data_IF_962949850063
#
_entry.id   IF_962949850063
#
_cell.length_a   1.000
_cell.length_b   1.000
_cell.length_c   1.000
_cell.angle_alpha   90.00
_cell.angle_beta   90.00
_cell.angle_gamma   90.00
#
_symmetry.space_group_name_H-M   'P 1'
#
loop_
_entity.id
_entity.type
_entity.pdbx_description
1 polymer ?
#
# COMPACT_ATOMS: atom_id res chain seq x y z
N UNK A 1 36.87 -17.91 -4.74
CA UNK A 1 36.08 -17.98 -3.69
C UNK A 1 34.83 -19.22 -3.31
N UNK A 2 35.08 -19.08 -2.01
CA UNK A 2 34.48 -20.62 -1.72
C UNK A 2 32.81 -19.94 -1.57
N UNK A 3 32.01 -21.05 -2.09
CA UNK A 3 30.73 -20.60 -2.02
C UNK A 3 29.83 -21.74 -0.98
N UNK A 4 28.86 -20.93 0.10
CA UNK A 4 28.34 -21.36 0.91
C UNK A 4 26.69 -21.31 0.76
N UNK A 5 26.23 -22.65 1.19
CA UNK A 5 25.06 -22.70 1.61
C UNK A 5 24.06 -22.50 2.66
N UNK A 6 23.08 -21.36 3.09
CA UNK A 6 22.51 -21.52 4.16
C UNK A 6 21.41 -22.35 3.94
N UNK A 7 20.60 -23.08 5.07
CA UNK A 7 19.12 -23.44 4.97
C UNK A 7 18.74 -22.64 5.64
N UNK A 8 17.35 -21.98 5.47
CA UNK A 8 16.84 -21.42 6.21
C UNK A 8 15.57 -21.56 6.58
N UNK A 9 14.96 -21.62 7.61
CA UNK A 9 13.51 -22.34 8.62
C UNK A 9 12.90 -20.91 8.67
N UNK A 10 11.43 -20.65 8.43
CA UNK A 10 10.71 -20.25 8.84
C UNK A 10 9.61 -20.55 9.49
N UNK A 11 9.37 -20.50 10.71
CA UNK A 11 8.82 -20.81 11.97
C UNK A 11 7.83 -19.56 12.23
N UNK A 12 6.24 -20.06 11.48
CA UNK A 12 5.48 -18.93 11.44
C UNK A 12 4.19 -19.66 12.62
N UNK A 13 3.87 -19.21 13.47
CA UNK A 13 2.81 -19.30 14.35
C UNK A 13 1.65 -18.76 13.82
N UNK A 14 0.90 -18.94 13.91
CA UNK A 14 -0.31 -18.29 12.99
C UNK A 14 -2.27 -19.04 13.64
N UNK A 15 -3.25 -18.40 13.44
CA UNK A 15 -4.03 -18.54 13.82
C UNK A 15 -4.47 -19.63 12.54
N UNK A 16 -4.40 -19.27 11.23
CA UNK A 16 -5.01 -19.71 10.01
C UNK A 16 -4.21 -21.00 9.36
N UNK A 17 -3.33 -21.30 10.19
CA UNK A 17 -1.86 -21.88 9.83
C UNK A 17 -1.25 -21.79 8.67
N UNK A 18 -0.64 -22.80 8.00
CA UNK A 18 0.59 -22.34 7.19
C UNK A 18 0.05 -21.84 5.65
N UNK A 19 0.72 -20.02 5.40
CA UNK A 19 0.51 -19.96 4.20
C UNK A 19 1.43 -19.82 2.90
N UNK A 20 1.76 -20.23 1.95
CA UNK A 20 2.68 -20.28 0.60
C UNK A 20 3.16 -18.55 0.47
N UNK A 21 4.10 -18.18 1.08
CA UNK A 21 4.22 -16.92 0.71
C UNK A 21 6.21 -16.54 0.68
N UNK A 22 6.53 -15.60 0.27
CA UNK A 22 8.25 -15.48 -0.06
C UNK A 22 8.10 -14.44 0.49
N UNK A 23 9.79 -14.11 1.59
CA UNK A 23 9.97 -12.89 2.11
C UNK A 23 11.32 -12.70 1.70
N UNK A 24 12.00 -11.49 1.67
CA UNK A 24 13.36 -10.69 1.32
C UNK A 24 14.01 -11.30 2.25
N UNK A 25 15.46 -11.78 2.33
CA UNK A 25 16.09 -12.05 2.49
C UNK A 25 17.72 -11.69 2.56
N UNK A 26 18.18 -10.78 3.04
CA UNK A 26 19.85 -10.84 2.88
C UNK A 26 20.56 -10.82 4.03
N UNK A 27 21.88 -11.27 3.25
CA UNK A 27 23.49 -12.20 4.03
C UNK A 27 24.37 -10.73 3.75
N UNK A 28 24.22 -10.07 5.42
CA UNK A 28 24.96 -8.58 5.47
C UNK A 28 26.24 -8.98 6.35
N UNK A 29 26.93 -7.72 6.21
CA UNK A 29 28.68 -8.07 6.76
C UNK A 29 28.16 -6.70 7.79
N UNK A 30 29.40 -6.85 8.54
CA UNK A 30 29.46 -6.17 10.53
C UNK A 30 29.06 -4.23 9.92
N UNK A 31 28.96 -4.03 8.57
CA UNK A 31 29.12 -2.80 8.22
C UNK A 31 27.71 -2.84 7.78
N UNK A 32 27.12 -3.66 7.50
CA UNK A 32 25.46 -3.54 6.83
C UNK A 32 25.11 -3.61 5.46
N UNK A 33 26.80 -3.95 4.73
CA UNK A 33 27.04 -3.90 3.35
C UNK A 33 26.17 -5.29 2.91
N UNK A 34 25.30 -4.87 2.24
CA UNK A 34 24.30 -6.67 1.75
C UNK A 34 25.61 -7.01 0.66
N UNK A 35 25.72 -8.61 0.79
CA UNK A 35 27.00 -9.59 0.54
C UNK A 35 25.92 -10.58 -0.87
N UNK A 36 24.89 -10.91 -0.07
CA UNK A 36 23.85 -11.76 -0.98
C UNK A 36 22.44 -11.26 -0.68
N UNK A 37 21.71 -11.45 -1.81
CA UNK A 37 19.99 -11.14 -1.66
C UNK A 37 18.62 -12.31 -2.62
N UNK A 38 17.71 -12.76 -1.94
CA UNK A 38 17.26 -13.88 -1.96
C UNK A 38 15.56 -13.75 -1.36
N UNK A 39 15.18 -14.79 -1.57
CA UNK A 39 13.53 -14.57 -1.34
C UNK A 39 13.49 -16.72 -0.41
N UNK A 40 13.10 -16.11 0.67
CA UNK A 40 13.08 -17.39 1.71
C UNK A 40 11.64 -17.86 1.48
N UNK A 41 11.01 -19.16 1.34
CA UNK A 41 9.84 -19.61 1.18
C UNK A 41 9.61 -20.01 2.99
N UNK A 42 8.18 -19.67 3.18
CA UNK A 42 6.90 -19.66 4.55
C UNK A 42 7.47 -21.55 5.16
N UNK A 43 6.42 -22.25 3.38
CA UNK A 43 5.92 -22.95 3.66
C UNK A 43 6.86 -24.43 3.48
N UNK A 44 8.43 -24.17 2.74
CA UNK A 44 9.59 -25.10 3.01
C UNK A 44 10.80 -24.59 3.47
N UNK A 45 11.78 -25.32 4.06
CA UNK A 45 13.29 -25.06 3.91
C UNK A 45 13.70 -24.54 2.75
N UNK A 46 14.24 -23.07 2.36
CA UNK A 46 15.14 -22.64 1.60
C UNK A 46 16.63 -22.95 1.83
N UNK A 47 16.95 -22.58 0.76
CA UNK A 47 18.46 -22.94 0.50
C UNK A 47 19.47 -21.37 -0.09
N UNK A 48 19.99 -21.30 0.60
CA UNK A 48 20.36 -19.94 0.32
C UNK A 48 21.82 -19.98 0.10
N UNK A 49 22.48 -19.08 -1.20
CA UNK A 49 23.84 -19.03 -1.02
C UNK A 49 24.27 -17.82 -1.39
N UNK A 50 25.58 -17.51 -0.48
CA UNK A 50 26.27 -16.60 -0.38
C UNK A 50 27.63 -16.63 0.08
N UNK A 51 28.69 -16.21 -0.74
CA UNK A 51 30.13 -15.70 -0.55
C UNK A 51 30.22 -15.40 0.80
N UNK A 52 31.43 -16.03 1.56
CA UNK A 52 31.84 -15.91 2.60
C UNK A 52 32.99 -15.03 2.31
N UNK A 53 33.32 -14.27 3.59
CA UNK A 53 34.37 -13.73 3.84
C UNK A 53 34.91 -14.04 5.56
N UNK A 54 36.05 -13.50 5.45
CA UNK A 54 36.97 -13.36 7.07
C UNK A 54 36.02 -12.68 8.26
N UNK A 55 34.93 -11.69 7.89
CA UNK A 55 34.36 -11.13 8.75
C UNK A 55 33.05 -11.48 9.18
N UNK A 56 32.08 -11.16 10.47
CA UNK A 56 31.16 -11.92 10.96
C UNK A 56 30.06 -11.62 9.87
N UNK A 57 29.56 -11.93 9.48
CA UNK A 57 27.99 -12.13 8.76
C UNK A 57 26.68 -12.56 9.45
N UNK A 58 25.28 -11.63 8.69
CA UNK A 58 24.69 -11.81 9.92
C UNK A 58 23.24 -11.94 8.70
N UNK A 59 22.26 -12.89 8.83
CA UNK A 59 21.15 -13.38 8.21
C UNK A 59 19.96 -12.37 8.64
N UNK A 60 19.87 -11.43 7.58
CA UNK A 60 18.68 -10.44 7.67
C UNK A 60 17.46 -10.68 6.87
N UNK A 61 16.22 -11.06 7.57
CA UNK A 61 14.83 -11.07 7.02
C UNK A 61 14.35 -9.52 6.82
N UNK A 62 13.84 -9.45 6.56
CA UNK A 62 12.73 -8.15 6.29
C UNK A 62 11.25 -8.84 6.31
N UNK A 63 10.65 -8.17 7.31
CA UNK A 63 8.92 -8.26 7.16
C UNK A 63 8.08 -6.73 6.16
N UNK A 64 6.88 -7.72 5.46
CA UNK A 64 5.90 -6.71 4.68
C UNK A 64 5.92 -4.90 5.67
N UNK A 65 5.97 -5.30 6.95
CA UNK A 65 5.43 -4.15 7.68
C UNK A 65 6.63 -3.16 8.22
N UNK A 66 7.86 -4.12 7.75
CA UNK A 66 8.99 -3.16 7.41
C UNK A 66 10.17 -3.49 8.37
N UNK A 67 9.80 -3.85 9.56
CA UNK A 67 10.75 -4.80 10.65
C UNK A 67 11.57 -5.86 10.12
N UNK A 68 12.62 -5.87 10.68
CA UNK A 68 13.57 -6.88 10.77
C UNK A 68 14.46 -7.62 11.45
N UNK A 69 14.30 -9.01 11.33
CA UNK A 69 14.72 -9.92 12.11
C UNK A 69 16.36 -10.18 11.72
N UNK A 70 17.35 -10.18 12.59
CA UNK A 70 18.87 -10.75 12.42
C UNK A 70 19.40 -11.40 13.08
N UNK A 71 19.83 -12.62 12.89
CA UNK A 71 21.12 -13.90 12.80
C UNK A 71 21.99 -13.30 12.69
N UNK A 72 23.27 -14.06 13.95
CA UNK A 72 24.44 -14.02 13.41
C UNK A 72 24.92 -15.10 12.61
N UNK A 73 25.43 -15.21 11.79
CA UNK A 73 26.04 -16.73 10.94
C UNK A 73 27.46 -17.02 11.31
N UNK A 74 27.81 -16.63 12.30
CA UNK A 74 28.95 -17.42 13.06
C UNK A 74 28.34 -17.67 15.05
N UNK A 75 29.18 -18.94 15.08
CA UNK A 75 29.64 -19.40 16.47
C UNK A 75 30.01 -18.15 17.58
N UNK A 76 29.98 -18.30 18.98
CA UNK A 76 31.02 -18.35 19.59
C UNK A 76 32.92 -18.86 19.52
N UNK A 77 32.49 -19.97 18.43
CA UNK A 77 33.64 -20.84 18.74
C UNK A 77 34.08 -20.46 16.90
N UNK A 78 33.82 -19.40 16.07
CA UNK A 78 33.85 -18.67 15.00
C UNK A 78 33.55 -20.07 13.61
N UNK A 79 32.54 -20.98 14.28
CA UNK A 79 32.12 -21.94 13.55
C UNK A 79 31.04 -21.40 12.72
N UNK A 80 31.14 -21.58 11.33
CA UNK A 80 29.44 -21.09 10.77
C UNK A 80 28.57 -22.10 10.98
N UNK A 81 27.30 -21.42 10.94
CA UNK A 81 26.12 -22.18 10.88
C UNK A 81 25.72 -22.26 9.77
N UNK A 82 25.10 -23.30 9.52
CA UNK A 82 25.28 -24.29 7.74
C UNK A 82 23.41 -23.72 8.31
N UNK A 83 22.60 -23.53 9.21
CA UNK A 83 21.44 -23.26 9.03
C UNK A 83 20.67 -22.31 10.24
N UNK A 84 19.65 -21.27 9.87
CA UNK A 84 19.35 -20.67 10.45
C UNK A 84 17.54 -20.49 10.62
N UNK A 85 16.97 -20.32 11.80
CA UNK A 85 15.63 -20.18 12.31
C UNK A 85 15.25 -19.22 12.56
N UNK A 86 14.04 -18.50 11.36
CA UNK A 86 13.28 -17.37 11.74
C UNK A 86 12.13 -17.71 12.42
N UNK A 87 11.69 -17.02 13.43
CA UNK A 87 9.82 -16.99 14.58
C UNK A 87 9.57 -15.80 14.03
N UNK A 88 7.92 -16.46 13.46
CA UNK A 88 7.47 -15.00 13.04
C UNK A 88 6.30 -15.34 13.82
N UNK A 89 5.40 -14.48 14.98
CA UNK A 89 4.29 -14.43 15.67
C UNK A 89 4.56 -15.14 16.94
N UNK A 90 5.38 -15.15 17.62
CA UNK A 90 5.08 -16.08 18.80
C UNK A 90 4.68 -14.98 20.14
N UNK A 91 4.66 -13.88 19.69
CA UNK A 91 3.74 -12.68 20.36
C UNK A 91 2.21 -12.82 20.51
N UNK A 92 1.65 -13.31 21.58
CA UNK A 92 0.29 -13.49 22.06
C UNK A 92 -0.69 -12.50 22.05
N UNK A 93 -0.50 -11.24 21.50
CA UNK A 93 -1.03 -9.76 22.10
C UNK A 93 -1.48 -9.42 20.11
N UNK A 94 -0.90 -10.06 19.13
CA UNK A 94 -1.73 -9.65 18.05
C UNK A 94 -1.59 -10.47 16.74
N UNK A 95 -3.14 -10.65 16.08
CA UNK A 95 -3.40 -11.71 15.19
C UNK A 95 -1.91 -11.80 14.06
N UNK A 96 -1.56 -13.13 13.95
CA UNK A 96 -0.32 -13.35 12.73
C UNK A 96 -0.67 -12.51 11.41
N UNK A 97 -1.79 -12.34 11.08
CA UNK A 97 -2.03 -11.51 10.08
C UNK A 97 -1.77 -10.09 10.01
N UNK A 98 -1.84 -9.55 11.11
CA UNK A 98 -1.85 -8.09 11.68
C UNK A 98 0.06 -7.82 11.74
N UNK A 99 0.93 -9.28 11.93
CA UNK A 99 1.93 -8.98 11.66
C UNK A 99 2.32 -8.79 9.81
N UNK A 100 1.79 -9.42 9.39
CA UNK A 100 2.07 -9.31 7.90
C UNK A 100 1.43 -8.22 7.23
N UNK A 101 0.54 -7.80 7.92
CA UNK A 101 -0.19 -6.14 7.37
C UNK A 101 -0.54 -5.36 7.91
N UNK A 102 0.00 -4.86 9.02
CA UNK A 102 -0.17 -3.92 9.99
C UNK A 102 1.52 -2.78 9.81
N UNK A 103 1.42 -1.80 8.84
CA UNK A 103 2.28 -0.55 8.69
C UNK A 103 1.29 -0.25 10.36
N UNK A 104 2.18 -0.52 11.20
CA UNK A 104 1.60 0.48 12.50
C UNK A 104 0.43 0.26 13.24
N UNK A 105 -0.15 -0.93 13.42
CA UNK A 105 -1.38 -0.78 14.20
C UNK A 105 -0.27 -1.11 15.85
N UNK A 106 -0.13 0.06 16.72
CA UNK A 106 0.68 0.35 17.75
C UNK A 106 -0.37 -0.44 18.49
N UNK A 107 -0.29 -1.93 18.41
CA UNK A 107 -1.55 -2.51 19.49
C UNK A 107 -0.88 -3.01 21.18
N UNK A 108 0.48 -2.31 20.73
CA UNK A 108 1.55 -2.34 22.88
C UNK A 108 0.45 -1.19 23.41
N UNK A 109 -0.40 -0.89 22.82
CA UNK A 109 -1.61 0.65 24.16
C UNK A 109 -3.02 -0.48 23.79
N UNK A 110 -3.37 -0.80 24.65
CA UNK A 110 -4.54 -1.43 25.75
C UNK A 110 -5.93 -0.80 24.80
N UNK A 111 -6.22 -2.04 24.36
CA UNK A 111 -7.77 -2.39 23.97
C UNK A 111 -8.68 -2.21 24.78
N UNK A 112 -9.02 -0.82 25.65
CA UNK A 112 -10.30 -0.35 26.64
C UNK A 112 -11.32 0.32 25.46
N UNK A 113 -11.15 0.87 24.50
CA UNK A 113 -11.60 2.26 24.39
C UNK A 113 -12.14 2.68 22.67
N UNK A 114 -12.04 1.39 21.55
CA UNK A 114 -12.39 1.68 20.21
C UNK A 114 -13.86 2.10 19.78
N UNK A 115 -14.57 1.07 20.32
CA UNK A 115 -15.88 1.01 20.56
C UNK A 115 -16.69 2.54 21.47
N UNK A 116 -16.27 3.12 21.59
CA UNK A 116 -16.39 4.51 22.64
C UNK A 116 -15.82 5.52 21.66
N UNK A 117 -14.66 5.22 20.59
CA UNK A 117 -13.85 6.22 20.14
C UNK A 117 -14.92 6.88 19.04
N UNK A 118 -15.45 8.35 19.27
CA UNK A 118 -15.84 9.06 18.09
C UNK A 118 -15.46 8.37 16.82
N UNK A 119 -15.82 8.55 15.78
CA UNK A 119 -15.69 7.47 14.67
C UNK A 119 -16.63 6.27 14.71
N UNK A 120 -16.62 5.68 15.17
CA UNK A 120 -17.01 3.62 15.14
C UNK A 120 -18.29 3.50 15.72
N UNK A 121 -18.93 4.07 16.80
CA UNK A 121 -20.34 3.81 17.21
C UNK A 121 -21.33 3.68 16.11
N UNK A 122 -21.41 4.71 15.19
CA UNK A 122 -22.36 4.67 13.73
C UNK A 122 -21.39 4.09 12.55
N UNK A 123 -20.74 3.51 12.59
CA UNK A 123 -20.09 2.46 11.55
C UNK A 123 -20.99 1.78 10.71
N UNK A 124 -20.92 2.48 9.09
CA UNK A 124 -22.08 1.05 9.07
C UNK A 124 -21.36 0.39 7.52
N UNK A 125 -21.71 -0.36 6.98
CA UNK A 125 -21.73 -1.36 6.28
C UNK A 125 -22.07 -1.70 5.13
N UNK A 126 -21.61 -1.65 3.51
CA UNK A 126 -22.52 -2.29 2.53
C UNK A 126 -21.70 -2.77 1.81
N UNK A 127 -21.92 -3.99 1.40
CA UNK A 127 -20.87 -4.95 0.19
C UNK A 127 -21.78 -4.53 -1.33
N UNK A 128 -21.34 -4.46 -2.51
CA UNK A 128 -21.15 -4.16 -3.47
C UNK A 128 -20.57 -5.71 -4.48
N UNK A 129 -21.20 -5.63 -5.38
CA UNK A 129 -21.22 -6.92 -6.71
C UNK A 129 -21.44 -6.03 -8.13
N UNK A 130 -20.55 -6.55 -8.37
CA UNK A 130 -21.02 -6.13 -10.18
C UNK A 130 -21.00 -7.51 -10.96
N UNK A 131 -22.08 -8.16 -11.43
CA UNK A 131 -22.84 -9.16 -11.78
C UNK A 131 -22.54 -9.31 -13.05
N UNK A 132 -22.55 -10.22 -14.14
CA UNK A 132 -22.44 -9.55 -15.47
C UNK A 132 -23.42 -9.43 -16.32
N UNK A 133 -24.49 -9.59 -15.19
CA UNK A 133 -26.05 -9.92 -15.99
C UNK A 133 -26.48 -8.85 -15.56
N UNK A 134 -25.56 -7.62 -14.79
CA UNK A 134 -26.09 -5.80 -14.53
C UNK A 134 -24.71 -5.31 -14.96
N UNK A 135 -24.95 -4.02 -15.82
CA UNK A 135 -23.94 -3.16 -16.26
C UNK A 135 -23.43 -2.58 -14.68
N UNK A 136 -24.24 -2.39 -14.06
CA UNK A 136 -24.62 -1.61 -12.59
C UNK A 136 -24.35 -2.49 -11.64
N UNK A 137 -23.82 -1.68 -10.25
CA UNK A 137 -23.66 -2.42 -9.51
C UNK A 137 -24.51 -2.53 -8.54
N UNK A 138 -24.59 -3.94 -7.48
CA UNK A 138 -25.53 -4.15 -6.86
C UNK A 138 -25.61 -4.49 -5.65
N UNK A 139 -25.96 -3.71 -4.76
CA UNK A 139 -26.22 -4.06 -3.14
C UNK A 139 -26.15 -5.74 -2.80
N UNK A 140 -25.55 -6.07 -2.46
CA UNK A 140 -25.85 -7.44 -1.52
C UNK A 140 -25.95 -7.61 0.06
N UNK A 141 -26.60 -8.29 0.33
CA UNK A 141 -26.39 -8.43 1.97
C UNK A 141 -25.31 -9.02 2.26
N UNK A 142 -24.71 -8.19 3.49
CA UNK A 142 -23.14 -8.40 3.91
C UNK A 142 -23.38 -9.61 5.06
N UNK A 143 -24.37 -9.60 5.43
CA UNK A 143 -24.29 -10.68 6.54
C UNK A 143 -24.57 -12.08 6.02
N UNK A 144 -25.02 -12.63 4.82
CA UNK A 144 -24.93 -13.41 3.87
C UNK A 144 -23.58 -13.97 3.55
N UNK A 145 -22.39 -13.05 3.57
CA UNK A 145 -21.29 -13.03 3.24
C UNK A 145 -19.84 -13.01 3.87
N UNK A 146 -20.70 -13.07 5.58
CA UNK A 146 -19.54 -13.20 6.49
C UNK A 146 -19.34 -14.40 6.83
N UNK A 147 -18.23 -14.92 6.34
CA UNK A 147 -17.70 -16.23 7.33
C UNK A 147 -17.88 -16.61 8.42
N UNK A 148 -17.12 -15.59 9.25
CA UNK A 148 -17.31 -15.63 10.64
C UNK A 148 -17.48 -13.99 10.96
N UNK A 149 -17.68 -13.60 12.66
CA UNK A 149 -17.88 -12.79 13.58
C UNK A 149 -16.85 -12.62 13.94
N UNK A 150 -15.10 -11.99 14.03
CA UNK A 150 -14.47 -11.92 14.79
C UNK A 150 -14.83 -10.65 15.84
N UNK A 151 -14.92 -11.22 17.19
CA UNK A 151 -15.13 -10.11 18.48
C UNK A 151 -13.61 -9.62 18.88
N UNK A 152 -13.28 -8.93 17.86
CA UNK A 152 -11.83 -8.05 18.35
C UNK A 152 -12.39 -6.78 19.21
N UNK A 153 -12.10 -6.51 20.86
CA UNK A 153 -12.47 -5.17 21.21
C UNK A 153 -12.07 -4.25 20.76
N UNK A 154 -11.01 -4.47 19.56
CA UNK A 154 -10.03 -3.56 19.23
C UNK A 154 -10.36 -3.04 17.87
N UNK A 155 -10.66 -3.31 17.39
CA UNK A 155 -10.76 -3.49 15.68
C UNK A 155 -12.34 -3.84 15.01
N UNK A 156 -12.60 -2.96 14.41
CA UNK A 156 -14.12 -3.98 13.22
C UNK A 156 -13.44 -4.92 12.24
N UNK A 157 -13.32 -6.64 12.40
CA UNK A 157 -12.94 -7.29 11.26
C UNK A 157 -14.48 -7.69 10.54
N UNK A 158 -14.09 -8.08 9.32
CA UNK A 158 -15.10 -8.65 8.60
C UNK A 158 -14.22 -9.86 7.81
N UNK A 159 -14.95 -11.01 7.78
CA UNK A 159 -14.38 -11.94 6.82
C UNK A 159 -15.00 -12.74 5.95
N UNK A 160 -14.83 -11.83 5.03
CA UNK A 160 -15.55 -12.01 3.56
C UNK A 160 -15.24 -13.16 2.74
N UNK A 161 -16.28 -14.20 2.21
CA UNK A 161 -16.34 -15.26 1.82
C UNK A 161 -15.83 -14.99 0.29
N UNK A 162 -15.38 -15.44 -0.66
CA UNK A 162 -14.80 -15.35 -1.83
C UNK A 162 -15.99 -15.24 -2.95
N UNK A 163 -16.04 -14.18 -4.03
CA UNK A 163 -16.59 -14.41 -4.71
C UNK A 163 -16.04 -14.38 -6.28
N UNK A 164 -17.05 -14.84 -7.06
CA UNK A 164 -16.27 -14.99 -8.47
C UNK A 164 -16.27 -13.22 -9.39
N UNK A 165 -17.32 -12.51 -8.57
CA UNK A 165 -17.95 -11.14 -9.26
C UNK A 165 -16.62 -10.24 -8.54
N UNK A 166 -16.44 -9.12 -9.30
CA UNK A 166 -16.01 -8.17 -8.52
C UNK A 166 -16.43 -7.19 -7.78
N UNK A 167 -15.97 -6.86 -6.53
CA UNK A 167 -15.93 -6.47 -5.22
C UNK A 167 -16.41 -5.36 -4.56
N UNK A 168 -16.62 -4.53 -3.96
CA UNK A 168 -16.67 -2.95 -3.16
C UNK A 168 -17.34 -3.11 -1.86
N UNK A 169 -16.67 -2.87 -1.14
CA UNK A 169 -16.97 -2.24 0.52
C UNK A 169 -17.31 -0.93 0.08
N UNK A 170 -18.35 -0.62 0.71
CA UNK A 170 -18.68 0.74 1.26
C UNK A 170 -18.55 1.14 2.38
N UNK A 171 -17.86 1.83 3.47
CA UNK A 171 -17.84 2.19 4.67
C UNK A 171 -18.03 3.46 5.34
N UNK A 172 -19.12 3.72 5.73
CA UNK A 172 -18.62 4.94 6.75
C UNK A 172 -18.11 4.82 8.03
N UNK A 173 -17.18 5.68 8.85
CA UNK A 173 -16.97 5.93 9.52
C UNK A 173 -17.16 7.10 10.24
N UNK A 174 -18.31 7.34 10.72
CA UNK A 174 -18.47 8.32 11.43
C UNK A 174 -18.46 9.91 11.02
N UNK A 175 -17.43 10.51 9.78
CA UNK A 175 -17.45 11.02 8.07
C UNK A 175 -18.66 10.87 7.99
N UNK A 176 -18.86 12.28 7.49
CA UNK A 176 -20.23 12.27 6.79
C UNK A 176 -20.04 11.70 5.32
N UNK A 177 -18.80 10.93 4.76
CA UNK A 177 -18.57 11.25 3.74
C UNK A 177 -18.34 9.10 3.52
N UNK A 178 -18.94 8.11 2.91
CA UNK A 178 -18.64 7.14 3.00
C UNK A 178 -17.45 7.38 2.16
N UNK A 179 -16.91 6.02 2.14
CA UNK A 179 -15.57 5.46 1.65
C UNK A 179 -16.12 4.20 0.51
N UNK A 180 -15.69 4.07 -0.58
CA UNK A 180 -15.42 3.03 -1.16
C UNK A 180 -14.21 2.69 -1.15
N UNK A 181 -14.39 0.86 -1.23
CA UNK A 181 -12.59 -0.10 -1.00
C UNK A 181 -12.80 -1.09 -1.93
N UNK A 182 -11.75 -1.07 -2.82
CA UNK A 182 -11.99 -2.32 -3.74
C UNK A 182 -11.70 -3.85 -3.15
N UNK A 183 -12.65 -4.60 -2.94
CA UNK A 183 -12.59 -6.15 -2.54
C UNK A 183 -12.36 -7.27 -3.59
N UNK A 184 -10.93 -7.96 -3.41
CA UNK A 184 -10.85 -9.21 -4.25
C UNK A 184 -11.63 -9.83 -4.24
N UNK A 185 -11.81 -10.93 -5.51
CA UNK A 185 -12.54 -11.70 -5.51
C UNK A 185 -12.47 -13.27 -4.69
N UNK A 186 -11.05 -12.83 -4.34
CA UNK A 186 -11.02 -14.58 -3.36
C UNK A 186 -11.42 -14.09 -1.67
N UNK A 187 -11.38 -14.87 -0.64
CA UNK A 187 -11.94 -14.93 0.48
C UNK A 187 -10.90 -13.87 1.41
N UNK A 188 -11.38 -12.87 1.84
CA UNK A 188 -10.57 -11.38 2.68
C UNK A 188 -10.86 -11.45 3.53
N UNK A 189 -9.88 -10.40 4.51
CA UNK A 189 -10.11 -10.01 5.84
C UNK A 189 -10.29 -8.51 5.49
N UNK A 190 -11.52 -7.50 6.17
CA UNK A 190 -11.43 -6.85 5.98
C UNK A 190 -11.19 -6.08 7.79
N UNK A 191 -10.11 -5.32 8.01
CA UNK A 191 -9.84 -4.63 9.34
C UNK A 191 -10.38 -2.70 9.12
N UNK A 192 -11.20 -2.98 10.11
CA UNK A 192 -11.20 -1.32 10.09
C UNK A 192 -11.01 -0.84 11.82
N UNK A 193 -9.63 0.01 11.87
CA UNK A 193 -9.21 0.49 13.04
C UNK A 193 -8.52 1.80 13.03
N UNK A 194 -7.91 2.38 13.74
CA UNK A 194 -7.96 3.89 13.85
C UNK A 194 -6.19 4.40 14.12
N UNK A 195 -5.48 5.30 13.06
CA UNK A 195 -4.21 5.31 13.07
C UNK A 195 -4.48 6.73 13.67
N UNK A 196 -3.66 6.48 14.73
CA UNK A 196 -3.17 8.14 15.63
C UNK A 196 -1.86 9.12 14.62
N UNK A 197 -2.92 10.30 13.96
CA UNK A 197 -2.04 10.86 13.56
C UNK A 197 -0.96 12.08 14.38
N UNK A 198 0.09 12.46 14.02
CA UNK A 198 1.15 13.53 14.39
C UNK A 198 0.36 14.35 15.57
N UNK A 199 -0.83 14.74 14.98
CA UNK A 199 -1.69 16.26 15.78
C UNK A 199 -2.58 15.16 17.06
N UNK A 200 -2.28 13.70 17.13
CA UNK A 200 -2.86 12.80 18.23
C UNK A 200 -4.33 12.66 17.86
N UNK A 201 -4.82 13.37 16.58
CA UNK A 201 -6.40 12.99 15.61
C UNK A 201 -6.34 11.37 15.11
N UNK A 202 -7.00 10.63 15.90
CA UNK A 202 -8.23 9.69 15.67
C UNK A 202 -8.30 9.27 14.31
N UNK A 203 -7.80 8.96 13.10
CA UNK A 203 -8.63 8.70 12.14
C UNK A 203 -9.00 7.37 11.67
N UNK A 204 -10.02 6.81 11.32
CA UNK A 204 -10.01 5.58 10.68
C UNK A 204 -9.86 5.03 9.54
N UNK A 205 -9.52 4.04 9.07
CA UNK A 205 -8.83 3.41 8.16
C UNK A 205 -9.63 1.88 7.98
N UNK A 206 -9.78 1.60 6.79
CA UNK A 206 -9.95 0.59 6.11
C UNK A 206 -8.60 -0.15 5.37
N UNK A 207 -8.40 -1.27 6.24
CA UNK A 207 -7.31 -2.14 5.49
C UNK A 207 -8.16 -3.65 4.65
N UNK A 208 -7.71 -3.92 3.72
CA UNK A 208 -7.85 -5.00 3.12
C UNK A 208 -7.18 -6.11 2.88
N UNK A 209 -6.42 -7.53 3.21
CA UNK A 209 -5.88 -8.04 3.08
C UNK A 209 -6.22 -9.63 3.33
N UNK A 210 -5.67 -10.73 3.38
CA UNK A 210 -5.75 -12.05 3.90
C UNK A 210 -5.87 -13.00 2.40
N UNK A 211 -6.07 -12.13 0.99
CA UNK A 211 -6.06 -12.50 -0.62
C UNK A 211 -5.22 -12.75 -0.96
N UNK A 212 -4.19 -12.47 -0.69
CA UNK A 212 -2.80 -12.80 -1.61
C UNK A 212 -1.37 -12.45 -0.68
N UNK A 213 -0.83 -13.46 0.45
CA UNK A 213 0.33 -12.78 1.14
C UNK A 213 1.56 -12.21 0.08
N UNK A 214 1.96 -13.05 -0.74
CA UNK A 214 2.79 -12.34 -2.08
C UNK A 214 2.59 -11.36 -2.50
N UNK A 215 1.05 -10.76 -3.02
CA UNK A 215 0.64 -9.65 -3.58
C UNK A 215 1.35 -8.55 -2.64
N UNK A 216 0.36 -8.66 -1.38
CA UNK A 216 -0.02 -7.58 -0.45
C UNK A 216 1.82 -7.43 0.19
N UNK A 217 2.63 -8.78 0.05
CA UNK A 217 3.83 -8.05 0.78
C UNK A 217 4.72 -7.47 -0.80
N UNK A 218 4.52 -8.09 -1.57
CA UNK A 218 4.94 -7.15 -3.21
C UNK A 218 4.78 -5.60 -3.06
N UNK A 219 3.42 -5.28 -3.01
CA UNK A 219 2.58 -3.92 -2.97
C UNK A 219 3.26 -2.92 -1.57
N UNK A 220 3.06 -3.47 -0.15
CA UNK A 220 3.50 -3.30 0.46
C UNK A 220 5.06 -2.87 0.97
N UNK A 221 6.08 -3.39 0.50
CA UNK A 221 7.66 -3.01 -0.11
C UNK A 221 7.30 -1.94 -1.69
N UNK A 222 6.68 -2.08 -1.99
CA UNK A 222 6.67 -1.36 -3.26
C UNK A 222 5.99 0.13 -3.20
N UNK A 223 5.06 0.20 -2.03
CA UNK A 223 4.64 1.41 -1.25
C UNK A 223 5.72 2.56 -0.19
N UNK A 224 5.93 1.53 0.23
CA UNK A 224 7.50 1.94 1.15
C UNK A 224 8.75 2.02 0.35
N UNK A 225 8.82 2.04 -1.02
CA UNK A 225 9.56 2.38 -1.99
C UNK A 225 11.13 1.49 -1.78
N UNK A 226 10.93 0.42 -1.07
CA UNK A 226 12.05 -0.68 -0.73
C UNK A 226 12.09 -1.78 -1.56
N UNK A 227 12.73 -1.13 -3.23
CA UNK A 227 12.81 -1.67 -4.08
C UNK A 227 13.91 -2.79 -4.16
N UNK A 228 14.83 -2.70 -3.14
CA UNK A 228 15.91 -3.68 -2.88
C UNK A 228 15.29 -5.28 -2.43
N UNK A 229 14.29 -5.00 -1.51
CA UNK A 229 13.98 -6.00 -0.96
C UNK A 229 13.09 -7.16 -2.22
N UNK A 230 12.06 -5.74 -3.17
CA UNK A 230 11.12 -6.40 -4.02
C UNK A 230 12.34 -6.96 -4.89
N UNK A 231 13.14 -6.96 -5.07
CA UNK A 231 14.18 -7.33 -6.74
C UNK A 231 14.91 -8.47 -6.22
N UNK A 232 15.40 -8.84 -4.24
CA UNK A 232 15.54 -9.83 -3.67
C UNK A 232 13.91 -11.38 -3.99
N UNK A 233 13.05 -10.70 -4.01
CA UNK A 233 11.82 -11.58 -3.66
C UNK A 233 11.67 -12.18 -5.06
N UNK A 234 11.54 -11.15 -6.09
CA UNK A 234 11.61 -11.60 -7.23
C UNK A 234 12.61 -11.75 -8.37
N UNK A 235 13.76 -12.39 -7.85
CA UNK A 235 15.36 -12.54 -8.53
C UNK A 235 14.44 -13.41 -9.42
N UNK A 236 15.39 -13.63 -10.74
CA UNK A 236 14.88 -14.73 -11.84
C UNK A 236 15.06 -16.12 -11.49
N UNK A 237 15.98 -16.09 -10.56
CA UNK A 237 16.43 -17.21 -9.56
C UNK A 237 15.06 -17.97 -8.94
N UNK A 238 14.64 -16.94 -8.10
CA UNK A 238 13.69 -17.49 -7.46
C UNK A 238 12.55 -17.84 -7.39
N UNK A 239 11.50 -19.25 -7.04
CA UNK A 239 10.72 -20.13 -7.37
C UNK A 239 9.40 -18.95 -7.64
N UNK A 240 9.14 -17.87 -6.74
CA UNK A 240 8.31 -16.47 -6.95
C UNK A 240 8.73 -16.44 -8.03
N UNK A 241 9.37 -15.61 -8.46
CA UNK A 241 9.82 -15.22 -10.19
C UNK A 241 9.06 -16.29 -11.05
N UNK A 242 9.59 -17.44 -10.64
CA UNK A 242 8.96 -18.38 -11.75
C UNK A 242 7.32 -18.80 -11.81
N UNK A 243 6.98 -18.47 -10.49
CA UNK A 243 5.66 -18.73 -10.49
C UNK A 243 4.70 -17.49 -10.76
N UNK A 244 5.39 -16.24 -10.28
CA UNK A 244 4.60 -14.91 -10.70
C UNK A 244 4.81 -14.58 -12.39
N UNK A 245 5.89 -14.96 -12.95
CA UNK A 245 5.90 -14.27 -14.20
C UNK A 245 5.94 -15.77 -15.18
N UNK A 246 6.29 -17.03 -15.05
CA UNK A 246 5.93 -17.51 -15.58
C UNK A 246 4.87 -18.22 -15.63
N UNK A 247 4.17 -19.03 -14.68
CA UNK A 247 3.45 -19.33 -14.06
C UNK A 247 1.69 -18.80 -13.55
N UNK A 248 1.60 -17.68 -13.95
CA UNK A 248 0.81 -16.51 -13.50
C UNK A 248 -0.41 -17.25 -13.16
N UNK A 249 -1.19 -17.94 -13.43
CA UNK A 249 -2.06 -18.57 -13.29
C UNK A 249 -2.69 -18.75 -11.77
N UNK A 250 -1.34 -19.63 -10.81
CA UNK A 250 -1.74 -19.79 -9.21
C UNK A 250 -1.88 -18.61 -8.62
N UNK A 251 -1.49 -17.18 -8.73
CA UNK A 251 -2.43 -16.29 -7.98
C UNK A 251 -1.94 -15.29 -8.78
N UNK A 252 -2.88 -14.81 -9.73
CA UNK A 252 -3.43 -13.69 -10.62
C UNK A 252 -3.30 -12.68 -10.02
N UNK A 253 -3.46 -12.23 -8.72
CA UNK A 253 -3.30 -10.89 -7.94
C UNK A 253 -1.49 -10.57 -7.25
N UNK A 254 -0.65 -11.49 -7.43
CA UNK A 254 0.71 -11.38 -6.95
C UNK A 254 1.43 -11.47 -8.20
N UNK A 255 0.62 -11.79 -9.60
CA UNK A 255 0.93 -11.93 -10.72
C UNK A 255 1.12 -10.36 -10.96
N UNK A 256 -0.07 -9.37 -10.84
CA UNK A 256 -0.72 -8.48 -11.44
C UNK A 256 0.46 -7.25 -9.99
N UNK A 257 0.72 -7.96 -9.02
CA UNK A 257 1.27 -6.87 -7.95
C UNK A 257 3.31 -6.88 -8.66
N UNK A 258 3.39 -7.89 -9.14
CA UNK A 258 4.64 -8.17 -9.88
C UNK A 258 5.02 -7.14 -11.28
N UNK A 259 3.64 -7.12 -11.87
CA UNK A 259 3.61 -6.31 -12.90
C UNK A 259 3.51 -4.44 -12.44
N UNK A 260 3.56 -4.21 -11.60
CA UNK A 260 3.48 -2.78 -10.85
C UNK A 260 4.75 -2.30 -10.67
N UNK A 261 5.74 -3.71 -9.92
CA UNK A 261 6.70 -3.50 -9.96
C UNK A 261 7.85 -3.51 -10.94
N UNK A 262 7.61 -4.61 -11.90
CA UNK A 262 8.38 -4.43 -13.25
C UNK A 262 8.10 -2.82 -14.07
N UNK A 263 7.13 -2.74 -14.13
CA UNK A 263 6.31 -1.12 -14.84
C UNK A 263 6.97 0.01 -14.18
N UNK A 264 7.45 0.27 -12.44
CA UNK A 264 8.00 1.20 -12.09
C UNK A 264 9.09 1.17 -12.73
N UNK A 265 10.03 -0.17 -12.53
CA UNK A 265 11.26 -0.31 -13.05
C UNK A 265 11.90 -0.06 -14.32
N UNK A 266 10.20 0.01 -15.11
CA UNK A 266 10.89 0.07 -16.33
C UNK A 266 11.74 -1.08 -17.16
N UNK A 267 11.39 -2.43 -16.42
CA UNK A 267 11.91 -3.36 -16.78
C UNK A 267 11.15 -4.52 -17.77
N UNK A 268 11.08 -4.26 -19.10
CA UNK A 268 10.84 -4.43 -19.92
C UNK A 268 10.73 -6.01 -20.93
N UNK A 269 12.16 -6.19 -20.74
CA UNK A 269 12.82 -7.67 -20.81
C UNK A 269 12.13 -8.74 -19.53
N UNK A 270 11.71 -8.46 -18.42
CA UNK A 270 10.75 -9.17 -17.78
C UNK A 270 9.46 -9.32 -17.50
N UNK A 271 9.00 -8.51 -18.40
CA UNK A 271 7.54 -8.19 -19.11
C UNK A 271 7.21 -7.89 -20.22
N UNK A 272 7.08 -8.82 -20.70
CA UNK A 272 7.39 -8.89 -22.30
C UNK A 272 5.94 -8.79 -22.82
N UNK A 273 6.07 -8.41 -24.09
CA UNK A 273 4.13 -8.16 -24.31
C UNK A 273 3.02 -9.40 -24.48
N UNK A 274 3.68 -10.16 -25.12
CA UNK A 274 2.99 -11.41 -24.64
C UNK A 274 2.65 -12.13 -23.03
N UNK A 275 3.59 -11.62 -21.95
CA UNK A 275 3.70 -12.03 -20.63
C UNK A 275 2.25 -10.94 -20.28
N UNK A 276 1.76 -9.89 -20.36
CA UNK A 276 0.86 -8.91 -20.05
C UNK A 276 0.08 -9.17 -21.10
N UNK A 277 -0.05 -9.63 -22.03
CA UNK A 277 -1.69 -9.84 -23.29
C UNK A 277 -2.09 -11.26 -22.45
N UNK A 278 -1.24 -12.78 -22.04
CA UNK A 278 -2.10 -13.52 -21.12
C UNK A 278 -2.51 -12.74 -19.80
N UNK A 279 -1.72 -12.23 -18.94
CA UNK A 279 -2.01 -11.72 -17.92
C UNK A 279 -3.75 -11.14 -17.71
N UNK A 280 -3.70 -10.17 -18.80
CA UNK A 280 -5.37 -9.63 -19.00
C UNK A 280 -6.69 -10.52 -19.52
N UNK A 281 -5.80 -11.47 -20.52
CA UNK A 281 -6.82 -12.30 -20.56
C UNK A 281 -7.23 -13.38 -19.99
N UNK A 282 -6.54 -13.79 -19.12
CA UNK A 282 -6.89 -15.19 -18.12
C UNK A 282 -7.59 -14.13 -16.72
N UNK A 283 -7.16 -13.29 -16.60
CA UNK A 283 -7.63 -12.74 -15.37
C UNK A 283 -8.23 -11.18 -15.98
N UNK A 284 -9.46 -10.89 -16.35
CA UNK A 284 -10.31 -10.22 -17.05
C UNK A 284 -11.11 -9.59 -15.75
N UNK A 285 -10.88 -10.07 -14.47
CA UNK A 285 -11.64 -9.42 -13.23
C UNK A 285 -11.16 -9.14 -12.81
N UNK A 286 -9.62 -8.35 -13.12
CA UNK A 286 -8.42 -7.73 -12.23
C UNK A 286 -8.34 -6.60 -12.93
N UNK A 287 -8.63 -5.58 -12.83
CA UNK A 287 -9.23 -4.02 -14.31
C UNK A 287 -7.67 -3.24 -14.35
N UNK A 288 -6.55 -3.72 -13.06
CA UNK A 288 -5.16 -3.16 -12.54
C UNK A 288 -4.54 -3.69 -14.17
N UNK A 289 -4.51 -5.05 -14.47
CA UNK A 289 -3.73 -5.48 -15.62
C UNK A 289 -4.25 -4.96 -16.97
N UNK A 290 -5.39 -4.80 -17.11
CA UNK A 290 -5.34 -3.77 -18.49
C UNK A 290 -4.30 -2.41 -18.66
N UNK A 291 -4.36 -1.38 -17.04
CA UNK A 291 -4.20 -0.40 -17.24
C UNK A 291 -2.70 -0.14 -17.06
N UNK A 292 -2.00 -1.38 -16.34
CA UNK A 292 -0.56 -1.91 -16.38
C UNK A 292 -0.11 -1.87 -17.89
N UNK A 293 -1.09 -3.17 -18.68
CA UNK A 293 -0.06 -3.42 -20.35
C UNK A 293 -0.64 -2.07 -20.80
N UNK A 294 -2.04 -1.28 -20.85
CA UNK A 294 -1.90 0.44 -21.48
C UNK A 294 -0.70 1.09 -21.15
N UNK A 295 -0.41 1.54 -19.82
CA UNK A 295 1.05 2.19 -19.65
C UNK A 295 2.02 1.51 -20.01
N UNK A 296 2.18 0.09 -20.40
CA UNK A 296 3.60 -0.49 -20.24
C UNK A 296 3.75 -0.18 -22.09
N UNK A 297 2.62 -0.51 -22.98
CA UNK A 297 2.58 -0.06 -24.22
C UNK A 297 3.15 1.58 -24.75
N UNK A 298 2.60 2.51 -23.93
CA UNK A 298 2.61 3.94 -23.55
C UNK A 298 4.07 4.46 -23.85
N UNK A 299 4.73 3.75 -22.58
CA UNK A 299 6.31 3.39 -22.30
C UNK A 299 7.24 3.76 -22.67
N UNK A 300 6.67 2.01 -23.77
CA UNK A 300 7.25 2.11 -24.76
C UNK A 300 7.87 2.43 -25.89
N UNK A 301 7.02 3.57 -25.78
CA UNK A 301 7.23 4.92 -27.11
C UNK A 301 6.21 4.67 -28.22
N UNK A 302 4.88 4.29 -27.90
CA UNK A 302 3.96 3.95 -29.10
C UNK A 302 3.90 5.39 -29.58
N UNK A 303 3.23 6.14 -30.48
CA UNK A 303 3.03 7.25 -31.19
C UNK A 303 1.98 7.94 -30.36
N UNK A 304 2.20 9.22 -29.97
CA UNK A 304 1.33 9.90 -29.03
C UNK A 304 0.12 9.53 -29.61
N UNK A 305 -0.63 9.50 -31.16
CA UNK A 305 -2.12 9.02 -31.07
C UNK A 305 -2.50 8.04 -31.47
N UNK A 306 -1.47 6.75 -31.66
CA UNK A 306 -2.11 5.46 -30.86
C UNK A 306 -2.12 5.50 -29.24
N UNK A 307 -1.12 6.27 -28.53
CA UNK A 307 -1.17 6.47 -27.17
C UNK A 307 -2.72 6.58 -27.00
N UNK A 308 -2.79 8.37 -27.20
CA UNK A 308 -4.17 8.87 -26.98
C UNK A 308 -5.55 7.87 -27.09
N UNK A 309 -5.56 6.76 -28.41
CA UNK A 309 -6.63 6.06 -28.69
C UNK A 309 -6.34 4.56 -27.60
N UNK A 310 -4.93 4.05 -27.41
CA UNK A 310 -5.17 3.59 -26.47
C UNK A 310 -5.65 3.41 -24.97
N UNK A 311 -5.32 5.01 -24.56
CA UNK A 311 -5.41 4.85 -23.60
C UNK A 311 -7.37 4.98 -23.11
N UNK A 312 -7.97 5.98 -24.63
CA UNK A 312 -9.27 5.77 -24.81
C UNK A 312 -10.39 4.46 -24.81
N UNK A 313 -10.07 3.56 -25.54
CA UNK A 313 -10.11 2.25 -25.80
C UNK A 313 -10.11 1.82 -24.66
N UNK A 314 -8.96 1.47 -23.24
CA UNK A 314 -8.82 0.71 -22.18
C UNK A 314 -9.68 1.15 -21.02
N UNK A 315 -9.77 2.83 -21.15
CA UNK A 315 -10.66 3.36 -20.31
C UNK A 315 -12.22 3.16 -20.58
N UNK A 316 -12.51 3.05 -21.90
CA UNK A 316 -13.98 2.92 -21.85
C UNK A 316 -14.84 1.61 -21.62
N UNK A 317 -13.66 0.41 -21.52
CA UNK A 317 -14.15 -0.74 -20.82
C UNK A 317 -14.19 -0.84 -19.69
N UNK A 318 -13.29 -0.01 -18.61
CA UNK A 318 -12.90 0.01 -17.29
C UNK A 318 -14.10 -0.22 -15.97
N UNK A 319 -15.03 0.48 -16.83
CA UNK A 319 -15.91 0.94 -15.62
C UNK A 319 -16.74 -0.92 -15.61
N UNK A 320 -17.14 -1.19 -16.64
CA UNK A 320 -17.40 -2.77 -16.84
C UNK A 320 -16.71 -3.64 -16.30
N UNK A 321 -15.59 -4.27 -16.18
CA UNK A 321 -14.95 -4.96 -15.23
C UNK A 321 -14.23 -4.61 -13.94
N UNK A 322 -15.50 -3.71 -13.11
CA UNK A 322 -15.17 -2.90 -11.99
C UNK A 322 -14.48 -1.97 -11.48
N UNK A 323 -13.36 -1.99 -10.22
CA UNK A 323 -12.80 -0.89 -9.84
C UNK A 323 -11.09 -1.61 -9.93
N UNK A 324 -10.27 -0.65 -9.44
CA UNK A 324 -8.72 -1.79 -9.54
C UNK A 324 -8.95 -2.12 -8.22
N UNK A 325 -8.09 -3.24 -7.98
CA UNK A 325 -7.56 -3.81 -6.80
C UNK A 325 -6.79 -2.93 -6.22
N UNK A 326 -5.76 -2.43 -6.58
CA UNK A 326 -4.57 -1.83 -5.70
C UNK A 326 -4.35 -0.21 -5.72
N UNK A 327 -3.74 0.24 -4.71
CA UNK A 327 -4.59 1.71 -4.70
C UNK A 327 -2.97 2.80 -5.92
N UNK A 328 -2.15 2.09 -6.23
CA UNK A 328 -1.04 2.10 -7.18
C UNK A 328 -1.73 2.67 -8.79
N UNK A 329 -3.15 2.11 -8.69
CA UNK A 329 -3.52 2.53 -10.06
C UNK A 329 -4.31 3.64 -10.68
N UNK A 330 -4.45 4.22 -8.98
CA UNK A 330 -4.79 5.32 -8.85
C UNK A 330 -4.10 6.40 -9.91
N UNK A 331 -2.49 6.11 -10.10
CA UNK A 331 -1.49 6.97 -10.77
C UNK A 331 -1.55 6.99 -12.41
N UNK A 332 -1.82 5.36 -12.99
CA UNK A 332 -2.34 4.85 -13.81
C UNK A 332 -3.62 5.71 -14.69
N UNK A 333 -4.15 5.32 -13.96
CA UNK A 333 -5.88 5.79 -13.88
C UNK A 333 -5.93 7.48 -14.47
N UNK A 334 -5.28 8.20 -13.55
CA UNK A 334 -4.49 9.98 -13.79
C UNK A 334 -3.93 9.63 -15.13
N UNK A 335 -3.23 9.24 -15.22
CA UNK A 335 -1.91 9.63 -16.64
C UNK A 335 -3.08 8.89 -18.03
N UNK A 336 -3.47 7.56 -18.05
CA UNK A 336 -4.10 7.72 -18.87
C UNK A 336 -5.92 8.25 -19.24
N UNK A 337 -6.31 8.86 -18.22
CA UNK A 337 -7.18 9.90 -18.71
C UNK A 337 -6.82 11.24 -19.40
N UNK A 338 -5.87 11.70 -18.76
CA UNK A 338 -5.18 12.44 -19.47
C UNK A 338 -4.91 12.83 -20.85
N UNK A 339 -4.49 11.30 -21.25
CA UNK A 339 -3.89 10.81 -22.71
C UNK A 339 -5.17 10.50 -23.48
N UNK A 340 -6.47 10.38 -22.84
CA UNK A 340 -7.89 10.00 -23.47
C UNK A 340 -8.37 11.22 -23.80
N UNK A 341 -7.94 12.24 -23.04
CA UNK A 341 -8.72 13.64 -23.25
C UNK A 341 -8.62 13.99 -24.84
N UNK A 342 -7.02 13.41 -25.45
CA UNK A 342 -6.90 13.93 -26.70
C UNK A 342 -6.40 13.14 -27.60
N UNK A 343 -7.57 11.53 -27.38
CA UNK A 343 -7.97 10.89 -28.27
C UNK A 343 -8.96 11.55 -29.74
N UNK A 344 -8.60 10.47 -31.26
CA UNK A 344 -9.43 11.24 -32.19
C UNK A 344 -11.06 10.88 -31.49
N UNK A 345 -11.14 9.49 -30.96
CA UNK A 345 -12.52 9.16 -29.93
C UNK A 345 -12.75 8.98 -28.54
N UNK A 346 -12.86 10.47 -28.09
CA UNK A 346 -12.37 10.32 -26.87
C UNK A 346 -13.64 9.79 -25.79
N UNK A 347 -13.46 9.25 -24.75
CA UNK A 347 -14.14 8.73 -23.65
C UNK A 347 -15.79 9.01 -23.93
N UNK A 348 -17.08 8.63 -23.54
CA UNK A 348 -18.23 8.92 -23.61
C UNK A 348 -17.98 9.80 -22.06
N UNK A 349 -19.20 11.00 -22.04
CA UNK A 349 -18.79 12.24 -21.34
C UNK A 349 -19.37 11.58 -19.74
N UNK A 350 -19.95 10.36 -19.45
CA UNK A 350 -20.13 10.11 -18.50
C UNK A 350 -19.44 9.44 -17.85
N UNK A 351 -18.22 8.23 -18.66
CA UNK A 351 -17.20 7.39 -18.30
C UNK A 351 -16.19 8.46 -17.86
N UNK A 352 -15.89 9.63 -18.45
CA UNK A 352 -14.94 10.42 -18.22
C UNK A 352 -14.95 11.28 -16.95
N UNK A 353 -16.33 11.53 -16.93
CA UNK A 353 -16.75 12.16 -15.37
C UNK A 353 -16.49 11.47 -14.45
N UNK A 354 -16.99 9.75 -14.49
CA UNK A 354 -16.98 9.18 -13.26
C UNK A 354 -15.56 8.90 -13.02
N UNK A 355 -14.73 8.79 -13.93
CA UNK A 355 -13.21 8.79 -14.26
C UNK A 355 -12.73 9.62 -13.11
N UNK A 356 -13.00 10.70 -13.76
CA UNK A 356 -12.53 11.97 -12.96
C UNK A 356 -12.71 11.98 -11.77
N UNK A 357 -14.26 12.20 -11.19
CA UNK A 357 -14.35 12.06 -9.95
C UNK A 357 -13.69 10.74 -9.03
N UNK A 358 -13.76 9.76 -9.22
CA UNK A 358 -12.82 8.11 -8.80
C UNK A 358 -11.47 8.80 -8.80
N UNK A 359 -10.75 9.31 -9.34
CA UNK A 359 -9.28 9.55 -9.76
C UNK A 359 -9.38 11.41 -8.33
N UNK A 360 -10.08 11.25 -9.07
CA UNK A 360 -10.02 13.21 -7.74
C UNK A 360 -10.20 13.11 -6.34
N UNK A 361 -11.78 12.02 -5.81
CA UNK A 361 -12.15 11.53 -4.49
C UNK A 361 -11.25 10.38 -4.03
N UNK A 362 -9.93 9.79 -4.84
CA UNK A 362 -9.23 8.65 -4.40
C UNK A 362 -8.72 8.73 -2.87
N UNK A 363 -8.59 7.65 -2.00
CA UNK A 363 -8.32 7.84 -0.75
C UNK A 363 -7.33 6.43 -0.71
N UNK A 364 -6.18 6.82 0.67
CA UNK A 364 -5.66 5.87 0.83
C UNK A 364 -6.56 4.83 1.79
N UNK A 365 -7.00 3.79 1.44
CA UNK A 365 -7.73 2.73 1.74
C UNK A 365 -6.27 1.53 1.99
N UNK A 366 -5.17 1.63 2.82
CA UNK A 366 -4.52 0.41 3.08
C UNK A 366 -3.34 0.11 1.47
N UNK A 367 -3.70 -1.07 1.33
CA UNK A 367 -2.59 -1.22 -0.09
C UNK A 367 -3.99 -1.48 -1.13
N UNK A 368 -5.41 -0.90 -1.40
CA UNK A 368 -6.28 -1.03 -1.76
C UNK A 368 -7.27 0.24 -2.68
N UNK A 369 -7.18 -0.04 -3.82
CA UNK A 369 -7.67 1.46 -4.44
C UNK A 369 -8.79 1.66 -3.42
N UNK A 370 -9.36 2.70 -3.23
CA UNK A 370 -10.26 3.08 -2.55
C UNK A 370 -10.57 4.50 -3.00
N UNK A 371 -11.82 5.45 -2.80
CA UNK A 371 -12.30 6.90 -3.11
C UNK A 371 -13.31 7.18 -2.18
N UNK A 372 -13.53 8.33 -1.70
CA UNK A 372 -14.99 8.76 -1.01
C UNK A 372 -16.07 8.98 -2.20
N UNK A 373 -17.38 8.21 -1.52
CA UNK A 373 -18.50 8.06 -2.50
C UNK A 373 -19.78 7.60 -1.74
N UNK A 374 -21.06 7.50 -2.62
CA UNK A 374 -22.19 6.88 -1.68
C UNK A 374 -21.90 4.84 -2.48
N UNK A 375 -21.45 4.61 -3.57
CA UNK A 375 -21.85 3.46 -4.29
C UNK A 375 -20.68 4.17 -5.40
N UNK A 376 -19.95 2.34 -5.84
CA UNK A 376 -19.33 2.28 -6.63
C UNK A 376 -19.07 3.14 -8.03
N UNK A 377 -20.57 3.50 -8.36
CA UNK A 377 -20.88 3.91 -9.63
C UNK A 377 -20.93 5.62 -9.49
N UNK A 378 -20.72 6.05 -8.00
CA UNK A 378 -21.02 7.65 -7.18
C UNK A 378 -20.15 7.62 -6.72
N UNK A 379 -18.92 8.05 -7.02
CA UNK A 379 -17.63 9.04 -6.59
C UNK A 379 -18.27 9.96 -6.32
N UNK A 380 -17.32 11.03 -5.39
CA UNK A 380 -17.83 12.48 -4.50
C UNK A 380 -17.49 13.27 -5.98
N UNK A 381 -17.81 14.19 -5.97
CA UNK A 381 -17.85 15.25 -6.47
C UNK A 381 -16.52 16.05 -6.43
N UNK A 382 -15.87 16.56 -8.04
CA UNK A 382 -14.31 16.76 -7.66
C UNK A 382 -14.05 18.17 -6.65
N UNK A 383 -15.37 19.06 -6.94
CA UNK A 383 -15.24 20.30 -6.09
C UNK A 383 -15.54 19.93 -4.47
N UNK A 384 -16.67 19.27 -4.11
CA UNK A 384 -16.71 18.26 -2.78
C UNK A 384 -15.44 17.51 -1.93
N UNK A 385 -14.79 17.34 -2.83
CA UNK A 385 -13.37 16.35 -2.44
C UNK A 385 -12.58 17.83 -2.24
N UNK A 386 -12.61 18.60 -2.96
CA UNK A 386 -11.34 19.50 -2.89
C UNK A 386 -11.58 20.30 -1.42
N UNK A 387 -12.85 20.30 -1.41
CA UNK A 387 -13.31 21.48 -0.27
C UNK A 387 -13.24 20.12 1.09
N UNK A 388 -13.14 19.02 0.66
CA UNK A 388 -13.04 18.27 2.34
C UNK A 388 -11.23 18.14 2.26
N UNK A 389 -10.49 17.80 1.35
CA UNK A 389 -8.85 18.10 1.42
C UNK A 389 -8.47 19.13 2.00
N UNK A 390 -9.53 20.56 1.96
CA UNK A 390 -8.73 22.09 2.40
C UNK A 390 -9.41 21.44 3.94
N UNK A 391 -10.24 21.41 4.34
CA UNK A 391 -10.96 21.42 5.82
C UNK A 391 -9.70 20.39 6.57
N UNK A 392 -9.30 18.72 5.95
CA UNK A 392 -8.39 18.28 6.72
C UNK A 392 -6.95 18.86 6.68
N UNK A 393 -6.36 19.61 5.54
CA UNK A 393 -5.49 20.07 6.15
C UNK A 393 -5.51 21.32 7.07
N UNK A 394 -6.60 21.71 7.21
CA UNK A 394 -7.16 23.41 7.49
C UNK A 394 -7.84 22.99 9.44
N UNK A 395 -7.35 21.93 9.60
CA UNK A 395 -7.77 21.34 11.23
C UNK A 395 -6.75 22.09 12.02
N UNK A 396 -6.37 23.47 12.57
CA UNK A 396 -5.68 23.74 13.46
C UNK A 396 -5.53 22.62 14.85
N UNK A 397 -4.70 22.57 15.06
CA UNK A 397 -3.89 21.88 16.44
C UNK A 397 -4.85 22.56 17.81
N UNK A 398 -5.74 23.74 17.57
CA UNK A 398 -6.34 24.07 18.87
C UNK A 398 -8.00 23.70 19.07
N UNK A 399 -8.52 22.88 18.81
CA UNK A 399 -9.28 22.03 19.38
C UNK A 399 -9.45 21.06 20.32
N UNK A 400 -8.11 20.95 20.87
CA UNK A 400 -7.37 19.94 21.64
C UNK A 400 -7.73 20.63 23.40
N UNK A 401 -8.57 21.68 23.74
CA UNK A 401 -8.19 21.85 25.02
C UNK A 401 -9.86 21.76 25.64
N UNK A 402 -10.48 20.91 25.04
CA UNK A 402 -11.64 20.42 25.97
C UNK A 402 -12.14 18.72 25.91
N UNK A 403 -10.88 18.59 26.61
CA UNK A 403 -10.99 17.44 27.06
C UNK A 403 -10.90 18.00 28.85
N UNK A 404 -11.83 18.01 29.65
CA UNK A 404 -11.70 17.70 30.90
C UNK A 404 -11.01 16.94 31.32
N UNK A 405 -10.10 17.03 31.76
CA UNK A 405 -9.03 16.65 32.69
C UNK A 405 -9.76 16.10 33.87
N UNK A 406 -10.61 14.65 33.97
CA UNK A 406 -11.47 13.71 35.44
C UNK A 406 -10.25 13.99 36.00
N UNK A 407 -10.07 14.99 37.14
CA UNK A 407 -8.55 14.88 37.91
C UNK A 407 -9.16 13.61 39.32
N UNK A 408 -8.36 12.90 38.95
CA UNK A 408 -8.80 11.76 39.77
C UNK A 408 -8.07 11.78 41.29
N UNK A 409 -8.80 12.01 42.30
CA UNK A 409 -8.21 11.82 43.73
C UNK A 409 -7.87 10.78 44.33
N UNK A 410 -6.54 10.45 43.70
CA UNK A 410 -6.08 9.44 44.78
C UNK A 410 -4.73 9.04 44.31
N UNK A 411 -3.51 9.42 44.79
CA UNK A 411 -2.07 9.22 44.65
C UNK A 411 -1.45 10.39 45.36
N UNK A 412 -1.65 11.38 46.01
CA UNK A 412 -1.29 11.20 47.21
C UNK A 412 -0.79 10.77 48.29
N UNK A 413 0.63 9.69 48.40
CA UNK A 413 1.77 9.22 49.22
C UNK A 413 2.50 8.27 48.18
N UNK A 414 3.59 8.73 47.96
CA UNK A 414 4.65 8.67 48.04
C UNK A 414 5.62 8.93 46.76
N UNK A 415 5.93 10.11 47.25
CA UNK A 415 7.68 10.26 47.01
C UNK A 415 7.86 11.79 47.04
N UNK A 416 8.57 12.12 48.55
CA UNK A 416 9.23 13.53 48.83
C UNK A 416 10.53 13.65 48.08
N UNK A 417 10.44 14.76 47.39
CA UNK A 417 12.19 14.58 46.81
C UNK A 417 12.99 15.51 47.83
N UNK A 418 14.34 14.82 47.56
CA UNK A 418 15.15 15.24 48.37
C UNK A 418 15.66 16.85 47.76
N UNK A 419 15.92 17.46 48.61
CA UNK A 419 16.89 18.70 48.10
C UNK A 419 17.98 18.62 47.26
N UNK A 420 17.89 19.20 46.17
CA UNK A 420 19.53 19.38 45.61
C UNK A 420 20.27 20.32 46.15
N UNK A 421 21.16 20.79 47.15
CA UNK A 421 22.07 22.01 47.55
C UNK A 421 23.08 22.05 46.37
N UNK A 422 23.39 23.39 45.93
CA UNK A 422 24.66 23.39 44.87
C UNK A 422 24.40 24.02 43.45
N UNK A 423 25.25 25.53 43.81
CA UNK A 423 25.17 26.54 43.05
C UNK A 423 25.84 25.96 41.86
N UNK A 424 25.83 26.18 40.49
CA UNK A 424 27.05 26.24 39.37
C UNK A 424 26.56 26.78 37.76
N UNK A 425 27.23 27.27 36.62
CA UNK A 425 26.64 27.38 35.79
C UNK A 425 25.38 28.22 35.40
N UNK A 426 25.03 28.97 35.08
CA UNK A 426 24.98 29.69 33.70
C UNK A 426 25.69 30.63 33.21
N UNK A 427 25.92 29.88 32.17
CA UNK A 427 26.16 30.65 30.78
C UNK A 427 26.65 29.42 29.40
N UNK A 428 27.06 30.20 28.46
CA UNK A 428 26.85 29.25 27.12
C UNK A 428 25.07 27.90 26.54
N UNK A 429 24.45 28.35 25.54
CA UNK A 429 25.43 29.80 24.33
C UNK A 429 23.48 29.64 24.03
N UNK A 430 23.64 30.98 23.60
CA UNK A 430 22.74 31.36 22.39
C UNK A 430 23.91 32.00 21.70
N UNK A 431 23.12 32.04 20.37
CA UNK A 431 23.78 32.40 19.14
C UNK A 431 24.29 32.08 18.17
N UNK A 432 23.94 31.64 16.84
CA UNK A 432 24.19 32.38 15.85
C UNK A 432 22.82 31.73 14.40
N UNK A 433 22.35 32.60 14.52
CA UNK A 433 21.41 32.66 12.63
C UNK A 433 22.10 33.75 11.52
N UNK A 434 22.09 33.66 10.41
CA UNK A 434 21.92 34.50 9.77
C UNK A 434 23.18 34.16 8.34
N UNK A 435 22.43 34.02 7.37
CA UNK A 435 23.58 34.26 6.07
C UNK A 435 24.29 33.29 4.90
N UNK A 436 23.82 32.93 4.14
CA UNK A 436 23.98 33.36 2.34
C UNK A 436 23.01 33.20 1.73
N UNK A 437 22.64 34.08 1.17
CA UNK A 437 22.03 34.23 -0.45
C UNK A 437 22.79 35.07 -1.39
N UNK A 438 22.22 34.43 -2.92
CA UNK A 438 23.16 34.71 -4.52
C UNK A 438 24.03 34.13 -4.26
N UNK A 439 24.63 33.64 -6.05
CA UNK A 439 23.83 33.70 -7.24
C UNK A 439 24.96 33.07 -8.49
N UNK A 440 24.98 32.54 -9.39
CA UNK A 440 25.33 33.07 -10.84
C UNK A 440 25.22 32.00 -11.83
N UNK A 441 24.30 32.02 -13.24
CA UNK A 441 24.22 31.72 -14.57
C UNK A 441 23.86 29.97 -14.84
N UNK A 442 23.48 30.64 -15.60
CA UNK A 442 23.62 29.35 -17.13
C UNK A 442 23.93 29.42 -18.12
N UNK A 443 24.46 28.64 -18.72
CA UNK A 443 23.89 28.78 -20.27
C UNK A 443 23.03 27.51 -20.96
N UNK A 444 22.28 28.44 -22.12
CA UNK A 444 21.53 28.11 -22.84
C UNK A 444 21.91 26.41 -23.66
N UNK A 445 21.57 25.04 -23.60
CA UNK A 445 21.43 24.49 -25.23
C UNK A 445 19.96 23.52 -24.79
N UNK A 446 18.93 23.88 -25.79
CA UNK A 446 17.84 23.18 -25.87
C UNK A 446 17.81 21.63 -26.29
N UNK A 447 17.73 20.79 -25.80
CA UNK A 447 16.74 19.35 -26.38
C UNK A 447 15.67 19.14 -26.56
N UNK A 448 15.42 18.20 -27.75
CA UNK A 448 13.80 17.96 -28.17
C UNK A 448 13.24 16.89 -26.57
N UNK A 449 12.27 18.27 -26.61
CA UNK A 449 11.06 17.85 -25.48
C UNK A 449 10.70 15.61 -25.48
N UNK A 450 11.58 15.13 -24.68
CA UNK A 450 10.85 13.61 -24.39
C UNK A 450 10.61 13.99 -22.85
N UNK A 451 9.04 13.64 -22.75
CA UNK A 451 8.41 14.20 -21.59
C UNK A 451 8.95 12.36 -20.95
N UNK A 452 9.44 12.45 -20.20
CA UNK A 452 9.89 11.63 -18.74
C UNK A 452 9.73 12.57 -17.11
N UNK A 453 8.44 11.94 -17.24
CA UNK A 453 7.81 12.25 -15.30
C UNK A 453 6.96 13.49 -15.17
N UNK A 454 6.01 12.73 -14.56
CA UNK A 454 5.04 13.65 -14.07
C UNK A 454 4.24 14.87 -14.81
N UNK A 455 4.10 15.11 -15.67
CA UNK A 455 3.57 16.17 -16.30
C UNK A 455 2.03 16.35 -16.33
N UNK A 456 1.31 15.25 -16.14
CA UNK A 456 -0.13 14.82 -15.54
C UNK A 456 -0.73 15.75 -14.66
N UNK A 457 0.27 15.52 -13.50
CA UNK A 457 -0.29 15.88 -12.35
C UNK A 457 -0.21 17.68 -12.11
N UNK A 458 0.33 18.66 -13.04
CA UNK A 458 0.41 20.11 -13.20
C UNK A 458 -0.40 20.41 -14.39
N UNK A 459 -0.53 19.09 -15.44
CA UNK A 459 -1.40 19.94 -16.30
C UNK A 459 -3.47 19.40 -15.66
N UNK A 460 -3.39 18.45 -15.05
CA UNK A 460 -4.64 18.05 -13.93
C UNK A 460 -5.29 19.33 -13.08
N UNK A 461 -4.36 19.40 -12.24
CA UNK A 461 -4.46 20.56 -11.54
C UNK A 461 -4.90 22.43 -12.02
N UNK A 462 -4.15 22.61 -13.70
CA UNK A 462 -4.41 23.83 -14.12
C UNK A 462 -5.45 23.54 -15.04
N UNK A 463 -5.98 22.65 -15.70
CA UNK A 463 -7.32 22.59 -15.93
C UNK A 463 -8.09 22.54 -15.49
N UNK A 464 -8.21 21.69 -14.49
CA UNK A 464 -9.19 21.91 -13.03
C UNK A 464 -9.55 23.46 -12.79
N UNK A 465 -8.52 24.10 -12.64
CA UNK A 465 -8.54 26.03 -11.76
C UNK A 465 -8.88 26.85 -13.00
N UNK A 466 -8.74 26.23 -14.27
CA UNK A 466 -9.92 27.37 -15.14
C UNK A 466 -10.88 26.79 -15.52
N UNK A 467 -11.49 25.52 -15.21
CA UNK A 467 -13.03 25.02 -15.00
C UNK A 467 -13.64 25.91 -13.79
N UNK A 468 -12.90 25.96 -12.70
CA UNK A 468 -13.50 26.82 -11.80
C UNK A 468 -13.56 28.49 -11.53
N UNK A 469 -12.97 29.15 -13.17
CA UNK A 469 -12.53 30.30 -12.83
C UNK A 469 -14.00 30.82 -14.07
N UNK A 470 -14.44 29.81 -14.89
CA UNK A 470 -16.02 29.91 -15.50
C UNK A 470 -17.23 30.11 -14.44
N UNK A 471 -17.02 30.21 -13.21
CA UNK A 471 -18.65 29.70 -12.67
C UNK A 471 -17.88 30.69 -11.61
N UNK A 472 -18.12 31.96 -11.71
CA UNK A 472 -18.26 32.61 -10.75
C UNK A 472 -18.84 34.08 -11.42
N UNK A 473 -20.37 34.68 -11.14
CA UNK A 473 -21.04 35.72 -11.71
C UNK A 473 -19.95 37.34 -11.43
#
# INVERSE_FOLDING_TARGET
MSQRHLRVKLHIQGERGYFGSFLPMSVIDARGQVIATGAVNTARVTEFHYEYNDAPLFARLTLPNGTSETILLQTGDHAWLDEVSFNIGEDTSTSDWMAWSAIRLDLKRHGGALMNQPGMKNAWFQLWEKTPDSPRWMQIDINEQLSDMPHSREAIQLELRGSPHPRALVVRLDSDTPQVVSIPNEQTSVLITSLRTLSGVLTPRVIVGSYSPNAEAIMEFLRAGKLGQLESMLDPGSDLAHRLLRGKIIDPIAATAAAYYLLRKRDWERMPTRWLDNLTNWNDRIPDAKLIRAACRIQRGLPMAEACNLAAETLASFLEQGIPLFAEANTLLSDLLALAEKAEQPLSAQTAKTLRMMVASAHPSGLSFGFTGKSPDKPLPVHTTFEQNREIRHIPAMRLSSVKIVEHPALEDTLRPREPNGKASRRQWRAKTITLSRSVKAPLSIPQQTISGSAAKTLFLQQVLDETVLISP
#
